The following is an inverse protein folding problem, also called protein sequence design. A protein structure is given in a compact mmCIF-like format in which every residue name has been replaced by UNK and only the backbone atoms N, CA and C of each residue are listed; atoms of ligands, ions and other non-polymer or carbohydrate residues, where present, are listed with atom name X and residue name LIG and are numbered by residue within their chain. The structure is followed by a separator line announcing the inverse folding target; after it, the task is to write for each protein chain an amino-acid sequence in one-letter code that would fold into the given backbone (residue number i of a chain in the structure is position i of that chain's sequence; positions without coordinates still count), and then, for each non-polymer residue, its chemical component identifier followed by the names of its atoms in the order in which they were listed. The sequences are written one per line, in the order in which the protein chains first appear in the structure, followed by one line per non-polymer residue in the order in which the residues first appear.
data_IF_027843777234
#
_entry.id   IF_027843777234
#
_cell.length_a   1.000
_cell.length_b   1.000
_cell.length_c   1.000
_cell.angle_alpha   90.00
_cell.angle_beta   90.00
_cell.angle_gamma   90.00
#
_symmetry.space_group_name_H-M   'P 1'
#
loop_
_entity.id
_entity.type
_entity.pdbx_description
1 polymer ?
#
# COMPACT_ATOMS: atom_id res chain seq x y z
N UNK A 1 -25.47 -35.72 17.35
CA UNK A 1 -23.92 -35.22 18.02
C UNK A 1 -23.71 -34.22 17.45
N UNK A 2 -23.91 -32.94 18.24
CA UNK A 2 -22.84 -31.64 17.35
C UNK A 2 -21.69 -31.22 18.03
N UNK A 3 -21.07 -30.88 17.25
CA UNK A 3 -19.28 -31.14 17.05
C UNK A 3 -19.09 -29.53 16.99
N UNK A 4 -19.69 -28.76 17.60
CA UNK A 4 -19.10 -27.35 16.99
C UNK A 4 -17.69 -27.01 18.18
N UNK A 5 -16.51 -26.99 17.64
CA UNK A 5 -15.24 -27.17 18.49
C UNK A 5 -15.08 -25.92 17.85
N UNK A 6 -14.67 -25.52 19.22
CA UNK A 6 -14.24 -23.40 18.57
C UNK A 6 -12.82 -23.53 17.57
N UNK A 7 -12.88 -22.98 16.62
CA UNK A 7 -12.05 -23.03 15.95
C UNK A 7 -10.98 -21.96 16.10
N UNK A 8 -9.50 -21.96 16.41
CA UNK A 8 -8.35 -20.67 16.80
C UNK A 8 -8.93 -20.08 16.19
N UNK A 9 -8.71 -18.45 16.42
CA UNK A 9 -8.46 -17.61 15.61
C UNK A 9 -7.76 -17.55 14.52
N UNK A 10 -7.72 -17.19 13.33
CA UNK A 10 -7.43 -17.36 11.56
C UNK A 10 -6.94 -16.24 11.93
N UNK A 11 -5.09 -15.72 12.59
CA UNK A 11 -4.26 -14.92 12.63
C UNK A 11 -3.62 -15.08 10.98
N UNK A 12 -3.96 -13.54 10.67
CA UNK A 12 -3.68 -13.64 9.29
C UNK A 12 -2.17 -12.43 9.34
N UNK A 13 -1.14 -12.90 8.91
CA UNK A 13 0.17 -12.17 9.52
C UNK A 13 0.05 -10.85 8.00
N UNK A 14 -0.26 -10.86 7.10
CA UNK A 14 -0.39 -9.85 5.94
C UNK A 14 -1.65 -9.57 5.71
N UNK A 15 -2.92 -9.27 6.83
CA UNK A 15 -4.24 -8.18 6.79
C UNK A 15 -3.55 -7.20 7.51
N UNK A 16 -3.68 -6.38 6.52
CA UNK A 16 -3.58 -4.52 7.09
C UNK A 16 -4.17 -4.40 8.32
N UNK A 17 -3.49 -4.30 9.42
CA UNK A 17 -4.34 -3.43 10.63
C UNK A 17 -4.95 -2.24 10.28
N UNK A 18 -6.08 -2.15 10.09
CA UNK A 18 -6.52 -0.48 9.73
C UNK A 18 -6.78 0.16 10.67
N UNK A 19 -6.50 1.39 11.31
CA UNK A 19 -7.25 1.99 12.46
C UNK A 19 -8.53 1.90 12.17
N UNK A 20 -9.19 2.36 13.76
CA UNK A 20 -10.71 1.83 13.34
C UNK A 20 -11.11 3.14 12.96
N UNK A 21 -10.24 4.82 13.54
CA UNK A 21 -10.68 5.79 13.10
C UNK A 21 -10.47 6.06 11.39
N UNK A 22 -9.77 5.34 10.51
CA UNK A 22 -9.21 5.49 9.39
C UNK A 22 -10.37 6.43 8.71
N UNK A 23 -10.16 7.36 7.92
CA UNK A 23 -11.37 7.97 7.29
C UNK A 23 -10.67 7.72 5.80
N UNK A 24 -11.78 7.41 4.85
CA UNK A 24 -11.39 7.88 3.45
C UNK A 24 -11.27 9.48 3.03
N UNK A 25 -10.66 10.11 2.64
CA UNK A 25 -10.08 11.44 2.66
C UNK A 25 -10.87 11.32 0.87
N UNK A 26 -11.83 12.14 0.74
CA UNK A 26 -12.27 11.95 -1.03
C UNK A 26 -11.46 12.59 -1.79
N UNK A 27 -11.06 14.18 -1.04
CA UNK A 27 -9.91 14.64 -1.55
C UNK A 27 -8.50 13.81 -1.56
N UNK A 28 -7.90 13.05 -2.59
CA UNK A 28 -7.10 11.98 -2.96
C UNK A 28 -5.88 13.55 -3.06
N UNK A 29 -4.23 12.92 -2.41
CA UNK A 29 -3.35 13.62 -2.39
C UNK A 29 -2.34 12.72 -3.26
N UNK A 30 -2.67 13.56 -4.43
CA UNK A 30 -2.41 13.07 -5.70
C UNK A 30 -0.20 13.18 -5.76
N UNK A 31 0.65 12.36 -5.32
CA UNK A 31 1.27 11.80 -5.08
C UNK A 31 2.28 11.57 -6.74
N UNK A 32 1.97 11.15 -7.14
CA UNK A 32 2.47 10.88 -8.78
C UNK A 32 1.32 10.70 -9.74
N UNK A 33 2.33 11.03 -11.10
CA UNK A 33 1.59 11.53 -12.25
C UNK A 33 2.37 11.09 -13.36
N UNK A 34 2.02 10.61 -14.63
CA UNK A 34 2.73 10.42 -15.62
C UNK A 34 4.11 11.31 -16.34
N UNK A 35 4.10 12.43 -15.77
CA UNK A 35 5.27 13.23 -15.72
C UNK A 35 6.35 13.34 -15.05
N UNK A 36 5.68 12.39 -14.44
CA UNK A 36 6.56 11.69 -12.87
C UNK A 36 7.45 10.94 -12.82
N UNK A 37 6.33 9.52 -13.45
CA UNK A 37 6.54 8.25 -13.91
C UNK A 37 6.76 7.54 -14.65
N UNK A 38 6.24 8.58 -15.87
CA UNK A 38 5.58 7.78 -17.18
C UNK A 38 4.56 7.10 -17.23
N UNK A 39 3.97 6.86 -18.44
CA UNK A 39 3.25 6.12 -18.79
C UNK A 39 2.85 4.59 -18.34
N UNK A 40 3.94 3.66 -18.05
CA UNK A 40 4.19 2.71 -17.79
C UNK A 40 5.15 2.61 -16.40
N UNK A 41 4.49 2.57 -15.48
CA UNK A 41 4.20 2.46 -13.99
C UNK A 41 3.76 1.17 -13.71
N UNK A 42 4.75 -0.43 -13.70
CA UNK A 42 4.17 -1.47 -12.89
C UNK A 42 4.46 -2.03 -11.94
N UNK A 43 4.79 -1.35 -10.96
CA UNK A 43 5.12 -2.12 -9.54
C UNK A 43 5.32 -0.46 -8.40
N UNK A 44 5.30 -0.51 -7.21
CA UNK A 44 5.61 -0.40 -6.12
C UNK A 44 5.26 -1.08 -4.66
N UNK A 45 6.24 0.06 -3.66
CA UNK A 45 6.74 -0.75 -2.75
C UNK A 45 6.96 0.33 -1.54
N UNK A 46 6.55 -0.10 -0.53
CA UNK A 46 6.16 0.83 0.91
C UNK A 46 6.68 0.12 1.71
N UNK A 47 7.37 0.87 2.44
CA UNK A 47 8.15 0.68 3.69
C UNK A 47 7.40 0.87 4.99
N UNK A 48 8.07 0.27 6.45
CA UNK A 48 7.70 0.96 7.29
C UNK A 48 7.65 2.31 8.20
N UNK A 49 8.48 3.14 7.03
CA UNK A 49 8.71 4.82 7.40
C UNK A 49 7.87 5.32 6.70
N UNK A 50 6.94 4.76 5.91
CA UNK A 50 5.86 5.40 5.09
C UNK A 50 6.89 6.00 3.75
N UNK A 51 7.83 5.27 3.66
CA UNK A 51 8.88 5.25 2.00
C UNK A 51 7.87 4.95 0.78
N UNK A 52 7.44 5.21 0.09
CA UNK A 52 7.52 5.21 -1.37
C UNK A 52 8.32 4.68 -2.30
N UNK A 53 8.60 3.57 -2.96
CA UNK A 53 9.45 3.23 -4.18
C UNK A 53 8.38 2.37 -5.03
N UNK A 54 8.80 3.83 -5.97
CA UNK A 54 7.89 3.27 -7.33
C UNK A 54 9.21 2.45 -8.86
N UNK A 55 8.81 1.67 -9.12
CA UNK A 55 9.62 1.54 -10.58
C UNK A 55 9.28 1.75 -11.63
N UNK A 56 9.69 3.29 -12.29
CA UNK A 56 9.63 4.31 -13.19
C UNK A 56 9.92 3.52 -14.74
N UNK A 57 9.51 2.68 -15.09
CA UNK A 57 9.78 1.71 -15.88
C UNK A 57 10.04 2.50 -17.46
N UNK A 58 9.56 3.12 -17.35
CA UNK A 58 9.58 4.38 -19.12
C UNK A 58 11.22 5.10 -18.78
N UNK A 59 11.14 5.49 -17.44
CA UNK A 59 12.07 6.40 -17.07
C UNK A 59 13.37 5.85 -17.23
N UNK A 60 13.57 4.69 -16.56
CA UNK A 60 14.46 3.95 -16.29
C UNK A 60 14.94 4.13 -14.84
N UNK A 61 14.03 4.29 -13.81
CA UNK A 61 14.44 5.11 -12.89
C UNK A 61 13.88 4.00 -11.36
N UNK A 62 14.36 4.39 -10.51
CA UNK A 62 13.43 4.24 -9.36
C UNK A 62 12.85 5.75 -8.51
N UNK A 63 11.51 5.85 -8.17
CA UNK A 63 10.94 7.46 -7.66
C UNK A 63 10.84 7.18 -6.04
N UNK A 64 11.29 7.86 -5.20
CA UNK A 64 10.94 7.62 -3.85
C UNK A 64 10.47 9.07 -3.27
N UNK A 65 9.21 8.25 -2.86
CA UNK A 65 8.63 9.89 -1.73
C UNK A 65 8.66 9.21 -0.52
N UNK A 66 9.10 10.17 0.18
CA UNK A 66 8.71 10.17 0.97
C UNK A 66 8.00 11.57 2.08
N UNK A 67 7.29 10.98 3.50
CA UNK A 67 6.25 11.98 4.34
C UNK A 67 7.71 12.74 4.83
N UNK A 68 7.26 14.74 4.69
CA UNK A 68 8.45 14.84 5.33
C UNK A 68 7.96 15.77 6.82
#
# INVERSE_FOLDING_TARGET
MNTDIPQPPVVSYNLPKFCPNATWKQIETMFANDSLLGDFTSDFFIDRNNTVYIAAFDMNQIVIFQEG
#
